data_IF_570531804215
#
_entry.id   IF_570531804215
#
_cell.length_a   1.000
_cell.length_b   1.000
_cell.length_c   1.000
_cell.angle_alpha   90.00
_cell.angle_beta   90.00
_cell.angle_gamma   90.00
#
_symmetry.space_group_name_H-M   'P 1'
#
loop_
_entity.id
_entity.type
_entity.pdbx_description
1 polymer ?
#
# COMPACT_ATOMS: atom_id res chain seq x y z
N UNK A 1 2.50 1.24 -5.52
CA UNK A 1 1.47 0.19 -4.39
C UNK A 1 2.13 -0.72 -3.68
N UNK A 2 2.11 -0.48 -2.21
CA UNK A 2 2.68 -1.41 -1.24
C UNK A 2 1.11 -2.78 -1.00
N UNK A 3 2.56 -3.48 -1.06
CA UNK A 3 0.88 -5.12 -0.63
C UNK A 3 1.01 -5.01 1.42
N UNK A 4 0.04 -5.14 1.53
CA UNK A 4 -0.52 -4.98 2.70
C UNK A 4 -1.29 -6.08 3.23
N UNK A 5 -1.76 -7.40 3.01
CA UNK A 5 -2.15 -8.38 3.52
C UNK A 5 -1.59 -9.14 2.14
N UNK A 6 -1.03 -10.61 2.21
CA UNK A 6 -0.58 -11.95 1.56
C UNK A 6 -1.69 -12.89 2.16
N UNK A 7 -2.87 -13.70 1.81
CA UNK A 7 -2.72 -15.12 1.86
C UNK A 7 -2.09 -16.14 1.20
N UNK A 8 -2.05 -17.17 1.78
CA UNK A 8 -1.35 -18.47 0.69
C UNK A 8 -2.01 -18.66 -0.50
N UNK A 9 -3.44 -19.05 -0.41
CA UNK A 9 -4.49 -19.20 -1.48
C UNK A 9 -4.91 -18.12 -2.35
N UNK A 10 -4.59 -16.61 -1.85
CA UNK A 10 -5.08 -16.37 -2.76
C UNK A 10 -4.37 -15.32 -4.06
N UNK A 11 -5.21 -15.34 -5.18
CA UNK A 11 -5.15 -14.88 -6.23
C UNK A 11 -4.36 -13.40 -6.43
N UNK A 12 -5.25 -12.70 -5.36
CA UNK A 12 -4.99 -11.04 -5.50
C UNK A 12 -4.71 -10.70 -3.97
N UNK A 13 -3.43 -9.75 -4.26
CA UNK A 13 -3.05 -8.76 -2.58
C UNK A 13 -3.90 -7.63 -2.73
N UNK A 14 -4.40 -7.11 -1.49
CA UNK A 14 -4.87 -5.94 -1.24
C UNK A 14 -3.59 -5.18 -0.69
N UNK A 15 -3.71 -3.94 -1.84
CA UNK A 15 -2.79 -2.78 -1.66
C UNK A 15 -3.34 -1.76 -1.20
N UNK A 16 -2.40 -0.70 -0.26
CA UNK A 16 -3.15 0.33 0.18
C UNK A 16 -1.97 1.30 -1.30
N UNK A 17 -2.83 2.37 -1.81
CA UNK A 17 -2.04 3.65 -2.67
C UNK A 17 -1.92 4.54 -1.96
N UNK A 18 -0.36 5.54 -2.33
CA UNK A 18 -0.17 6.45 -1.81
C UNK A 18 -0.20 7.96 -2.11
N UNK A 19 -0.54 8.64 -1.54
CA UNK A 19 -1.04 10.02 -2.36
C UNK A 19 0.24 11.08 -1.88
N UNK A 20 0.10 12.22 -2.77
CA UNK A 20 1.40 13.15 -2.52
C UNK A 20 0.79 14.19 -2.04
N UNK A 21 -0.85 14.64 -2.56
CA UNK A 21 -1.24 15.41 -2.66
C UNK A 21 -2.41 16.00 -1.82
N UNK A 22 -3.48 14.54 -1.61
CA UNK A 22 -4.51 14.61 -0.99
C UNK A 22 -4.65 13.86 0.48
N UNK A 23 -3.98 14.45 1.69
CA UNK A 23 -4.02 14.32 2.92
C UNK A 23 -5.59 13.71 3.60
N UNK A 24 -5.91 13.50 4.49
CA UNK A 24 -6.68 13.19 5.32
C UNK A 24 -6.90 12.66 6.85
N UNK A 25 -7.25 13.42 7.63
CA UNK A 25 -7.18 12.64 8.70
C UNK A 25 -6.99 11.15 9.13
N UNK A 26 -6.46 10.67 9.13
CA UNK A 26 -6.03 8.96 9.78
C UNK A 26 -5.42 8.48 8.38
N UNK A 27 -4.70 9.22 7.64
CA UNK A 27 -3.65 8.77 6.52
C UNK A 27 -2.58 8.64 7.38
N UNK A 28 -1.65 7.50 7.05
CA UNK A 28 -0.13 7.37 7.28
C UNK A 28 1.05 8.14 6.95
N UNK A 29 1.75 8.84 7.80
CA UNK A 29 2.34 9.56 7.03
C UNK A 29 3.96 8.54 6.19
N UNK A 30 4.09 9.29 5.25
CA UNK A 30 5.15 8.30 3.94
C UNK A 30 6.30 9.08 3.65
N UNK A 31 7.10 9.26 4.40
CA UNK A 31 8.30 10.52 3.82
C UNK A 31 8.95 10.16 2.67
N UNK A 32 9.26 11.05 2.10
CA UNK A 32 10.40 10.78 0.56
C UNK A 32 11.36 9.56 1.18
N UNK A 33 11.52 8.57 -0.17
CA UNK A 33 12.73 7.95 0.25
C UNK A 33 13.14 7.19 -1.30
N UNK A 34 14.03 7.89 -1.60
CA UNK A 34 15.11 7.71 -2.66
C UNK A 34 15.08 6.40 -3.59
N UNK A 35 15.51 5.43 -2.52
CA UNK A 35 16.18 4.07 -2.13
C UNK A 35 15.00 3.40 -2.67
N UNK A 36 13.53 3.70 -2.14
CA UNK A 36 12.10 3.01 -3.12
C UNK A 36 11.45 3.42 -3.90
N UNK A 37 12.35 4.80 -4.34
CA UNK A 37 11.61 5.61 -6.24
C UNK A 37 10.71 6.60 -5.28
N UNK A 38 10.18 6.65 -3.94
CA UNK A 38 9.34 7.96 -3.70
C UNK A 38 10.23 8.90 -3.25
N UNK A 39 10.05 9.99 -4.78
CA UNK A 39 10.77 10.67 -4.86
C UNK A 39 9.89 12.33 -3.79
N UNK A 40 9.11 12.42 -3.30
CA UNK A 40 8.26 12.92 -2.54
C UNK A 40 7.49 12.60 -1.43
N UNK A 41 7.28 13.21 -0.34
CA UNK A 41 6.63 12.72 1.01
C UNK A 41 5.29 13.09 0.52
N UNK A 42 4.68 11.96 1.41
CA UNK A 42 2.97 11.53 0.46
C UNK A 42 2.18 10.70 1.92
N UNK A 43 1.25 10.35 1.87
CA UNK A 43 0.63 9.29 3.11
C UNK A 43 0.03 7.96 2.13
N UNK A 44 0.10 6.90 3.32
CA UNK A 44 -1.11 6.31 3.00
C UNK A 44 -2.53 6.16 3.36
N UNK A 45 -3.31 5.70 2.60
CA UNK A 45 -4.45 6.14 2.86
C UNK A 45 -5.48 5.30 2.61
N UNK A 46 -6.36 4.68 3.53
CA UNK A 46 -7.22 3.42 3.74
C UNK A 46 -8.18 3.77 2.40
N UNK A 47 -8.57 4.97 1.79
CA UNK A 47 -9.31 5.67 0.80
C UNK A 47 -9.20 4.54 -0.60
N UNK A 48 -8.19 4.16 -1.00
CA UNK A 48 -7.44 4.08 -2.07
C UNK A 48 -7.13 2.29 -1.70
N UNK A 49 -7.80 1.18 -1.01
CA UNK A 49 -7.71 -0.19 -1.14
C UNK A 49 -7.92 -0.79 -2.43
N UNK A 50 -6.54 -1.26 -3.14
CA UNK A 50 -6.93 -2.03 -4.36
C UNK A 50 -6.16 -3.12 -4.62
N UNK A 51 -7.29 -3.94 -5.20
CA UNK A 51 -6.81 -5.30 -5.92
C UNK A 51 -6.19 -5.87 -6.76
N UNK A 52 -5.01 -6.32 -7.02
CA UNK A 52 -4.44 -6.60 -7.56
C UNK A 52 -4.44 -8.10 -7.79
N UNK A 53 -4.29 -8.75 -8.96
CA UNK A 53 -4.13 -10.26 -9.19
C UNK A 53 -2.65 -10.46 -9.03
N UNK A 54 -2.27 -11.69 -8.28
CA UNK A 54 -0.57 -11.70 -7.99
C UNK A 54 -0.34 -12.04 -9.84
N UNK A 55 -0.72 -12.58 -10.58
CA UNK A 55 -0.30 -13.16 -11.71
C UNK A 55 0.16 -11.62 -12.76
N UNK A 56 -0.29 -10.82 -12.16
CA UNK A 56 0.13 -8.68 -13.04
C UNK A 56 1.04 -8.40 -12.52
N UNK A 57 1.28 -8.72 -10.90
CA UNK A 57 2.82 -8.31 -10.28
C UNK A 57 3.79 -8.41 -11.15
N UNK A 58 4.96 -7.34 -10.88
CA UNK A 58 6.16 -7.49 -11.86
C UNK A 58 5.79 -7.36 -13.32
N UNK A 59 4.39 -7.21 -14.35
CA UNK A 59 4.15 -6.88 -15.62
C UNK A 59 4.76 -5.62 -15.48
N UNK A 60 5.77 -5.06 -16.00
CA UNK A 60 5.71 -3.71 -16.30
C UNK A 60 4.63 -2.62 -17.14
N UNK A 61 3.89 -3.56 -17.90
CA UNK A 61 3.32 -2.68 -18.59
C UNK A 61 1.41 -2.42 -17.75
N UNK A 62 1.68 -3.42 -16.83
CA UNK A 62 -0.02 -3.51 -15.88
C UNK A 62 0.38 -2.97 -14.47
N UNK A 63 1.69 -3.36 -13.96
CA UNK A 63 1.73 -3.28 -11.78
C UNK A 63 3.47 -3.68 -12.32
N UNK A 64 3.96 -2.65 -12.27
CA UNK A 64 5.49 -2.71 -12.21
C UNK A 64 6.11 -3.07 -10.75
N UNK A 65 6.81 -3.76 -10.38
CA UNK A 65 7.42 -3.90 -8.96
C UNK A 65 8.54 -3.16 -8.90
N UNK A 66 8.53 -2.36 -8.43
CA UNK A 66 9.79 -1.60 -8.02
C UNK A 66 10.36 -1.88 -6.64
N UNK A 67 10.06 -2.28 -5.00
CA UNK A 67 10.61 -2.98 -4.13
C UNK A 67 9.40 -2.99 -3.43
N UNK A 68 10.00 -4.03 -2.01
CA UNK A 68 9.15 -4.23 -1.20
C UNK A 68 9.39 -3.22 0.22
N UNK A 69 9.18 -2.67 0.93
CA UNK A 69 9.24 -1.45 1.80
C UNK A 69 10.23 -2.66 3.03
N UNK A 70 11.32 -1.72 3.57
CA UNK A 70 12.05 -2.19 4.51
C UNK A 70 11.46 -2.42 5.73
N UNK A 71 11.88 -3.23 6.75
CA UNK A 71 11.73 -2.97 8.15
C UNK A 71 12.12 -1.48 8.33
N UNK A 72 11.55 -1.09 9.81
CA UNK A 72 10.02 -1.62 9.82
C UNK A 72 9.20 -0.73 9.22
N UNK A 73 9.20 -0.07 8.53
CA UNK A 73 8.45 0.66 7.60
C UNK A 73 7.08 -0.48 7.11
N UNK A 74 7.36 -1.59 6.85
CA UNK A 74 6.47 -2.63 6.10
C UNK A 74 5.90 -3.04 7.25
N UNK A 75 6.15 -2.87 8.69
CA UNK A 75 5.52 -3.27 9.96
C UNK A 75 4.29 -2.06 9.77
N UNK A 76 4.84 -0.94 10.57
CA UNK A 76 3.65 0.19 10.11
C UNK A 76 2.26 0.22 9.44
N UNK A 77 3.28 0.14 7.96
CA UNK A 77 2.06 0.19 7.24
C UNK A 77 0.96 -0.97 7.00
N UNK A 78 1.16 -2.33 7.01
CA UNK A 78 0.55 -3.20 7.53
C UNK A 78 0.02 -3.23 8.56
N UNK A 79 0.36 -2.83 9.91
CA UNK A 79 -0.17 -2.38 10.84
C UNK A 79 -1.60 -1.14 10.99
N UNK A 80 -1.44 -0.17 9.90
CA UNK A 80 -2.37 0.78 9.57
C UNK A 80 -3.28 -0.10 8.73
N UNK A 81 -3.06 -1.01 7.86
CA UNK A 81 -3.91 -1.51 6.82
C UNK A 81 -4.71 -2.23 7.88
N UNK A 82 -4.26 -3.02 8.74
CA UNK A 82 -4.91 -3.88 9.73
C UNK A 82 -6.16 -3.04 10.56
N UNK A 83 -5.63 -2.02 10.89
CA UNK A 83 -6.31 -1.08 12.19
C UNK A 83 -7.09 0.01 11.14
N UNK A 84 -7.65 -0.42 10.13
CA UNK A 84 -8.68 0.36 9.23
C UNK A 84 -10.06 0.24 9.90
N UNK A 85 -10.87 1.24 9.90
CA UNK A 85 -11.92 1.27 9.93
C UNK A 85 -12.82 0.38 9.30
N UNK A 86 -12.83 -0.68 9.31
CA UNK A 86 -13.90 -1.78 8.64
C UNK A 86 -15.23 -1.47 7.99
N UNK A 87 -16.04 -1.41 6.88
CA UNK A 87 -17.16 -0.97 6.54
C UNK A 87 -17.91 -1.82 7.09
N UNK A 88 -19.08 -0.79 8.48
CA UNK A 88 -20.13 -1.44 9.23
C UNK A 88 -20.70 -2.49 8.02
N UNK A 89 -21.31 -3.88 8.14
CA UNK A 89 -22.01 -4.49 7.67
C UNK A 89 -23.65 -3.77 7.83
N UNK A 90 -24.13 -2.68 7.07
CA UNK A 90 -25.39 -2.79 7.14
C UNK A 90 -26.52 -3.59 6.76
#
# INVERSE_FOLDING_TARGET
>A
MVCVAELPDDTVWRAMARSTTDYVAGDLASPENAALGLTKSGWWSHRFIRSVKKRWTGDPTLCDFLATLPEPLRTEVLDHYKNRPRPKKS
#
